data_IF_321057584401
#
_entry.id   IF_321057584401
#
_cell.length_a   1.000
_cell.length_b   1.000
_cell.length_c   1.000
_cell.angle_alpha   90.00
_cell.angle_beta   90.00
_cell.angle_gamma   90.00
#
_symmetry.space_group_name_H-M   'P 1'
#
loop_
_entity.id
_entity.type
_entity.pdbx_description
1 polymer ?
#
# COMPACT_ATOMS: atom_id res chain seq x y z
N UNK A 1 3.32 -3.85 27.45
CA UNK A 1 3.72 -4.18 26.08
C UNK A 1 3.91 -2.63 25.67
N UNK A 2 4.69 -2.16 25.68
CA UNK A 2 4.77 -0.40 24.31
C UNK A 2 4.34 -0.85 23.07
N UNK A 3 3.05 -0.93 22.48
CA UNK A 3 2.80 -0.61 20.76
C UNK A 3 4.49 0.05 20.22
N UNK A 4 4.34 -1.05 19.75
CA UNK A 4 5.68 -0.71 18.76
C UNK A 4 4.73 -0.26 17.37
N UNK A 5 4.98 1.13 17.45
CA UNK A 5 4.01 1.86 16.06
C UNK A 5 5.14 1.00 14.67
N UNK A 6 4.60 1.12 13.47
CA UNK A 6 5.43 1.09 12.52
C UNK A 6 6.65 2.26 12.29
N UNK A 7 7.53 1.59 11.90
CA UNK A 7 8.79 3.26 11.54
C UNK A 7 8.30 3.44 10.07
N UNK A 8 8.02 4.88 10.26
CA UNK A 8 7.56 5.35 9.10
C UNK A 8 8.64 5.94 8.51
N UNK A 9 8.35 5.86 6.78
CA UNK A 9 9.59 6.38 5.91
C UNK A 9 9.43 7.74 5.84
N UNK A 10 10.81 8.59 5.27
CA UNK A 10 10.95 9.31 4.52
C UNK A 10 9.96 9.62 3.15
N UNK A 11 9.96 10.51 2.60
CA UNK A 11 9.27 10.71 0.90
C UNK A 11 10.02 10.13 0.38
N UNK A 12 11.38 9.91 0.54
CA UNK A 12 12.60 9.20 -0.77
C UNK A 12 12.44 7.65 -0.91
N UNK A 13 12.41 7.30 0.90
CA UNK A 13 12.43 5.77 1.07
C UNK A 13 10.85 5.20 0.84
N UNK A 14 9.42 6.14 0.79
CA UNK A 14 8.35 6.15 0.67
C UNK A 14 8.29 5.69 -1.52
N UNK A 15 9.23 6.45 -1.56
CA UNK A 15 9.00 6.34 -2.78
C UNK A 15 10.45 5.16 -3.30
N UNK A 16 11.13 4.85 -2.95
CA UNK A 16 12.04 3.84 -3.41
C UNK A 16 11.65 1.99 -2.94
N UNK A 17 10.22 2.57 -2.11
CA UNK A 17 9.59 1.23 -1.42
C UNK A 17 8.43 0.87 -2.82
N UNK A 18 7.61 2.46 -3.06
CA UNK A 18 6.61 2.22 -4.26
C UNK A 18 7.45 1.83 -5.51
N UNK A 19 8.78 1.90 -6.00
CA UNK A 19 9.49 1.61 -6.87
C UNK A 19 9.52 0.14 -7.22
N UNK A 20 9.75 -0.56 -6.48
CA UNK A 20 9.66 -2.25 -6.24
C UNK A 20 8.44 -2.63 -6.97
N UNK A 21 7.21 -2.21 -6.49
CA UNK A 21 6.07 -2.20 -7.27
C UNK A 21 6.12 -1.68 -8.63
N UNK A 22 6.53 -1.20 -9.36
CA UNK A 22 5.99 -0.15 -10.26
C UNK A 22 5.53 -1.09 -11.66
N UNK A 23 6.45 -2.41 -11.83
CA UNK A 23 5.52 -3.28 -13.17
C UNK A 23 4.27 -3.91 -12.92
N UNK A 24 3.87 -4.05 -11.28
CA UNK A 24 2.48 -4.51 -11.14
C UNK A 24 1.61 -2.87 -11.32
N UNK A 25 1.82 -2.38 -11.82
CA UNK A 25 1.21 -0.80 -11.34
C UNK A 25 0.84 -0.43 -13.45
N UNK A 26 -0.35 0.01 -14.01
CA UNK A 26 -0.62 0.91 -14.77
C UNK A 26 0.71 2.09 -14.78
N UNK A 27 0.87 3.03 -15.51
CA UNK A 27 1.70 4.06 -15.37
C UNK A 27 0.68 5.27 -14.68
N UNK A 28 -0.64 5.18 -14.27
CA UNK A 28 -1.21 5.95 -14.35
C UNK A 28 -1.47 5.83 -12.74
N UNK A 29 -1.86 4.04 -12.25
CA UNK A 29 -1.61 3.91 -11.25
C UNK A 29 -0.44 4.49 -9.99
N UNK A 30 0.57 3.99 -10.65
CA UNK A 30 1.69 4.31 -10.14
C UNK A 30 1.72 5.81 -9.54
N UNK A 31 1.42 6.83 -10.93
CA UNK A 31 1.64 8.59 -10.97
C UNK A 31 0.57 9.10 -10.01
N UNK A 32 -0.46 8.43 -9.50
CA UNK A 32 -1.60 8.30 -8.53
C UNK A 32 -0.78 8.46 -7.10
N UNK A 33 -0.26 7.26 -7.25
CA UNK A 33 -0.31 6.91 -5.76
C UNK A 33 1.43 7.48 -5.01
N UNK A 34 2.21 7.56 -6.54
CA UNK A 34 2.89 8.81 -5.93
C UNK A 34 2.81 10.20 -5.66
N UNK A 35 1.59 10.53 -6.55
CA UNK A 35 0.88 11.89 -5.91
C UNK A 35 0.45 11.81 -4.68
N UNK A 36 -0.30 10.79 -4.18
CA UNK A 36 -0.88 10.77 -2.80
C UNK A 36 0.46 10.55 -1.87
N UNK A 37 1.72 10.17 -1.72
CA UNK A 37 2.79 10.01 -0.90
C UNK A 37 3.43 11.28 -0.69
N UNK A 38 3.66 12.05 -1.87
CA UNK A 38 3.78 13.21 -2.21
C UNK A 38 3.07 14.15 -1.42
N UNK A 39 2.12 14.25 -1.35
CA UNK A 39 0.78 15.23 -0.62
C UNK A 39 0.94 14.84 0.85
N UNK A 40 0.80 13.59 0.74
CA UNK A 40 0.89 13.14 2.56
C UNK A 40 2.13 14.11 2.95
N UNK A 41 3.63 14.05 2.44
CA UNK A 41 4.75 14.13 2.65
C UNK A 41 4.66 15.45 3.22
N UNK A 42 4.12 16.64 2.17
CA UNK A 42 4.04 18.05 2.66
C UNK A 42 3.23 18.39 3.94
N UNK A 43 1.92 17.71 4.20
CA UNK A 43 1.51 17.07 5.26
C UNK A 43 1.91 16.84 6.50
N UNK A 44 3.15 16.32 6.46
CA UNK A 44 4.32 16.07 7.39
C UNK A 44 3.57 14.75 7.68
N UNK A 45 2.48 14.23 7.13
CA UNK A 45 2.25 12.35 7.27
C UNK A 45 2.62 11.57 6.49
N UNK A 46 3.90 10.46 7.34
CA UNK A 46 4.60 9.80 6.61
C UNK A 46 4.25 8.23 6.48
N UNK A 47 4.49 7.91 5.24
CA UNK A 47 3.92 5.95 5.14
C UNK A 47 5.13 5.22 5.48
N UNK A 48 4.51 4.44 6.01
CA UNK A 48 5.69 2.70 6.76
C UNK A 48 5.40 2.02 5.03
N UNK A 49 5.86 1.22 4.68
CA UNK A 49 6.05 -0.09 4.24
C UNK A 49 4.70 -0.64 4.33
N UNK A 50 3.99 -0.71 4.95
CA UNK A 50 2.71 -1.52 5.02
C UNK A 50 1.43 -0.92 4.02
N UNK A 51 1.44 0.58 4.57
CA UNK A 51 0.64 1.63 3.86
C UNK A 51 1.24 1.70 2.27
N UNK A 52 2.62 1.56 1.97
CA UNK A 52 2.68 1.76 0.49
C UNK A 52 1.92 0.38 -0.23
N UNK A 53 2.35 -0.65 0.77
CA UNK A 53 1.83 -2.09 0.01
C UNK A 53 0.35 -2.28 -0.06
N UNK A 54 -0.01 -1.69 1.06
CA UNK A 54 -1.92 -1.38 1.10
C UNK A 54 -2.40 -0.49 -0.53
N UNK A 55 -1.58 0.66 -0.70
CA UNK A 55 -2.21 1.38 -1.97
C UNK A 55 -1.36 0.63 -3.25
N UNK A 56 -0.68 -0.22 -3.27
CA UNK A 56 -0.09 -1.14 -4.47
C UNK A 56 -1.33 -2.33 -4.45
N UNK A 57 -2.01 -3.01 -3.53
CA UNK A 57 -2.82 -3.73 -3.39
C UNK A 57 -4.15 -3.68 -3.93
N UNK A 58 -5.00 -2.33 -3.30
CA UNK A 58 -5.97 -1.48 -3.49
C UNK A 58 -6.17 -1.31 -5.34
N UNK A 59 -4.89 -0.80 -5.36
CA UNK A 59 -4.62 -0.17 -7.08
C UNK A 59 -5.12 -1.53 -8.23
N UNK A 60 -3.93 -2.50 -7.74
CA UNK A 60 -3.69 -3.60 -8.70
C UNK A 60 -5.31 -4.87 -8.41
N UNK A 61 -5.50 -5.13 -7.44
CA UNK A 61 -6.68 -5.57 -7.54
C UNK A 61 -8.22 -5.19 -7.48
N UNK A 62 -8.38 -3.78 -7.61
CA UNK A 62 -9.41 -3.03 -8.59
C UNK A 62 -10.82 -3.32 -6.69
N UNK A 63 -9.96 -3.17 -5.04
CA UNK A 63 -10.57 -3.20 -4.44
C UNK A 63 -10.59 -1.88 -3.97
N UNK A 64 -12.28 -1.65 -3.03
CA UNK A 64 -12.42 -0.25 -2.47
C UNK A 64 -12.07 -0.39 -0.59
N UNK A 65 -12.44 0.13 -0.65
CA UNK A 65 -11.88 0.45 1.10
C UNK A 65 -12.23 -0.65 2.41
N UNK A 66 -13.91 -0.83 1.84
CA UNK A 66 -14.38 -1.97 2.64
C UNK A 66 -13.76 -3.25 2.31
N UNK A 67 -13.67 -3.63 1.42
CA UNK A 67 -13.20 -5.12 0.88
C UNK A 67 -11.65 -5.08 2.13
N UNK A 68 -10.77 -3.87 1.76
CA UNK A 68 -9.48 -3.98 2.30
C UNK A 68 -9.71 -4.10 3.74
N UNK A 69 -10.72 -3.42 4.21
CA UNK A 69 -10.92 -3.37 5.77
C UNK A 69 -11.44 -4.66 6.29
N UNK A 70 -12.35 -4.99 5.08
CA UNK A 70 -12.90 -6.37 5.90
C UNK A 70 -11.92 -7.63 5.91
N UNK A 71 -10.92 -8.07 5.12
CA UNK A 71 -9.96 -8.34 4.96
C UNK A 71 -8.62 -8.20 5.91
N UNK A 72 -8.37 -7.18 6.38
CA UNK A 72 -7.70 -6.74 7.60
C UNK A 72 -8.38 -7.31 8.85
N UNK A 73 -9.91 -7.23 8.99
CA UNK A 73 -10.44 -7.78 10.44
C UNK A 73 -10.40 -9.16 10.20
N UNK A 74 -10.48 -9.92 9.22
CA UNK A 74 -10.91 -11.58 9.16
C UNK A 74 -9.38 -11.95 9.63
N UNK A 75 -8.04 -11.62 8.81
CA UNK A 75 -6.53 -12.07 8.69
C UNK A 75 -5.68 -11.10 9.05
N UNK A 76 -6.02 -9.79 9.37
CA UNK A 76 -4.94 -9.19 9.80
C UNK A 76 -4.41 -8.46 8.43
N UNK A 77 -3.00 -8.05 8.58
CA UNK A 77 -2.24 -7.02 7.18
C UNK A 77 -1.88 -8.52 6.69
N UNK A 78 -2.80 -8.12 5.21
CA UNK A 78 -1.91 -9.28 4.34
C UNK A 78 -1.15 -8.75 3.41
N UNK A 79 0.26 -8.54 3.58
CA UNK A 79 1.25 -8.36 2.73
C UNK A 79 0.80 -8.59 0.84
N UNK A 80 1.48 -7.51 0.37
CA UNK A 80 1.33 -7.53 -0.99
C UNK A 80 2.00 -8.67 -1.74
N UNK A 81 1.97 -9.30 -2.25
CA UNK A 81 2.69 -10.29 -2.68
C UNK A 81 2.37 -10.83 -4.19
N UNK A 82 3.20 -10.64 -5.42
CA UNK A 82 2.69 -10.98 -6.70
C UNK A 82 2.19 -12.29 -6.53
N UNK A 83 0.82 -12.65 -7.16
CA UNK A 83 -0.08 -13.98 -7.08
C UNK A 83 -1.08 -14.17 -6.50
N UNK A 84 -1.61 -12.97 -5.43
CA UNK A 84 -2.38 -13.67 -4.55
C UNK A 84 -3.74 -13.12 -4.59
N UNK A 85 -4.17 -12.41 -6.16
CA UNK A 85 -5.75 -12.57 -6.18
C UNK A 85 -6.46 -13.65 -6.57
N UNK A 86 -5.60 -15.32 -7.02
CA UNK A 86 -6.54 -16.25 -7.55
C UNK A 86 -7.11 -16.96 -6.46
N UNK A 87 -7.26 -16.51 -5.11
CA UNK A 87 -8.01 -17.22 -4.04
C UNK A 87 -9.17 -16.57 -3.53
N UNK A 88 -9.36 -15.22 -3.79
CA UNK A 88 -10.74 -15.10 -3.32
C UNK A 88 -11.98 -14.95 -4.39
N UNK A 89 -11.35 -15.38 -5.47
CA UNK A 89 -12.75 -15.54 -6.57
C UNK A 89 -13.58 -16.76 -6.46
N UNK A 90 -12.63 -17.53 -5.82
CA UNK A 90 -13.66 -18.76 -5.02
C UNK A 90 -15.40 -19.15 -4.55
#
# INVERSE_FOLDING_TARGET
MQKQYPEVHSLEESLAILKKYKDDLTKEQYENIKSNIGTHAIESIYCNELTIQLLVKKNVYGLSDDEILAEYKEKGFVEYTKNCHRSLQS
#
